data_IF_582838327501
#
_entry.id   IF_582838327501
#
_cell.length_a   1.000
_cell.length_b   1.000
_cell.length_c   1.000
_cell.angle_alpha   90.00
_cell.angle_beta   90.00
_cell.angle_gamma   90.00
#
_symmetry.space_group_name_H-M   'P 1'
#
loop_
_entity.id
_entity.type
_entity.pdbx_description
1 polymer ?
#
# COMPACT_ATOMS: atom_id res chain seq x y z
N UNK A 1 -10.55 -8.09 -7.52
CA UNK A 1 -11.66 -7.97 -6.99
C UNK A 1 -10.50 -7.46 -5.45
N UNK A 2 -11.25 -6.71 -4.42
CA UNK A 2 -10.29 -5.64 -3.26
C UNK A 2 -9.49 -6.89 -2.35
N UNK A 3 -9.98 -8.45 -2.39
CA UNK A 3 -9.67 -9.00 -1.32
C UNK A 3 -8.19 -9.55 -1.69
N UNK A 4 -8.16 -10.15 -3.45
CA UNK A 4 -6.85 -10.47 -3.89
C UNK A 4 -5.75 -9.05 -3.82
N UNK A 5 -6.13 -8.62 -4.38
CA UNK A 5 -5.28 -6.50 -4.23
C UNK A 5 -4.77 -6.78 -2.72
N UNK A 6 -5.94 -6.45 -1.61
CA UNK A 6 -5.48 -6.93 -0.06
C UNK A 6 -4.80 -7.47 0.49
N UNK A 7 -4.70 -8.48 -0.29
CA UNK A 7 -3.33 -10.01 0.13
C UNK A 7 -2.40 -9.79 -0.32
N UNK A 8 -2.56 -9.21 -2.01
CA UNK A 8 -1.00 -9.07 -2.66
C UNK A 8 -0.12 -7.73 -2.08
N UNK A 9 -1.06 -7.00 -2.12
CA UNK A 9 -0.55 -5.54 -1.13
C UNK A 9 0.11 -5.74 0.35
N UNK A 10 -0.69 -6.77 1.14
CA UNK A 10 -0.42 -6.88 2.12
C UNK A 10 0.69 -7.53 2.21
N UNK A 11 1.39 -8.72 1.41
CA UNK A 11 2.72 -9.17 1.16
C UNK A 11 3.50 -8.64 0.53
N UNK A 12 3.37 -7.17 -0.01
CA UNK A 12 4.51 -6.67 -0.99
C UNK A 12 5.05 -5.78 -0.02
N UNK A 13 4.34 -4.83 0.72
CA UNK A 13 4.43 -4.14 1.96
C UNK A 13 5.23 -4.81 3.18
N UNK A 14 4.96 -6.23 3.74
CA UNK A 14 5.75 -6.92 4.18
C UNK A 14 7.39 -7.03 3.67
N UNK A 15 7.12 -7.71 2.37
CA UNK A 15 8.42 -7.86 2.29
C UNK A 15 9.28 -7.26 1.49
N UNK A 16 8.42 -6.23 0.52
CA UNK A 16 9.51 -5.37 0.24
C UNK A 16 9.86 -4.06 0.88
N UNK A 17 8.69 -3.50 1.90
CA UNK A 17 8.93 -2.30 2.48
C UNK A 17 9.54 -2.41 4.04
N UNK A 18 8.69 -3.63 4.61
CA UNK A 18 8.87 -3.84 5.79
C UNK A 18 10.09 -4.34 6.10
N UNK A 19 10.66 -5.54 5.13
CA UNK A 19 11.56 -6.42 4.93
C UNK A 19 11.26 -7.48 5.82
N UNK A 20 10.37 -8.03 6.27
CA UNK A 20 9.47 -8.75 7.19
C UNK A 20 8.47 -9.69 6.76
N UNK A 21 8.87 -10.72 5.47
CA UNK A 21 8.08 -11.06 4.63
C UNK A 21 7.15 -11.99 5.55
N UNK A 22 7.45 -12.46 6.79
CA UNK A 22 6.63 -13.29 7.77
C UNK A 22 5.69 -12.58 8.61
N UNK A 23 5.66 -11.28 8.44
CA UNK A 23 5.09 -10.32 8.95
C UNK A 23 3.19 -10.38 8.92
N UNK A 24 2.06 -10.65 9.46
CA UNK A 24 1.27 -10.83 8.90
C UNK A 24 0.78 -9.21 9.40
N UNK A 25 -0.07 -8.43 8.08
CA UNK A 25 -0.07 -6.89 7.90
C UNK A 25 -2.09 -6.67 7.80
N UNK A 26 -2.92 -6.55 9.36
CA UNK A 26 -4.18 -6.48 8.88
C UNK A 26 -4.47 -5.01 8.32
N UNK A 27 -6.15 -5.55 7.62
CA UNK A 27 -6.46 -4.61 6.33
C UNK A 27 -6.95 -3.21 7.27
N UNK A 28 -6.44 -2.92 8.34
CA UNK A 28 -7.25 -1.75 8.93
C UNK A 28 -5.42 -1.14 9.90
N UNK A 29 -4.46 -1.75 9.43
CA UNK A 29 -3.25 -1.67 9.99
C UNK A 29 -2.48 -0.25 9.16
N UNK A 30 -2.51 1.16 10.10
CA UNK A 30 -2.67 1.99 9.57
C UNK A 30 -1.19 1.88 9.34
N UNK A 31 -0.60 2.96 7.99
CA UNK A 31 0.91 2.66 7.69
C UNK A 31 1.58 4.13 8.22
N UNK A 32 0.96 5.04 7.70
CA UNK A 32 1.26 6.67 7.67
C UNK A 32 1.18 7.11 9.04
N UNK A 33 0.47 7.61 9.60
CA UNK A 33 -0.07 8.00 10.84
C UNK A 33 0.98 7.18 12.08
N UNK A 34 1.04 5.77 11.98
CA UNK A 34 1.78 5.01 12.76
C UNK A 34 3.30 5.42 12.89
N UNK A 35 3.71 5.61 11.53
CA UNK A 35 5.10 5.98 11.14
C UNK A 35 5.54 4.80 10.37
N UNK A 36 4.88 3.20 10.35
CA UNK A 36 5.28 2.18 10.04
C UNK A 36 5.75 2.33 8.40
N UNK A 37 5.58 3.31 7.79
CA UNK A 37 6.09 3.44 6.70
C UNK A 37 6.32 4.93 6.25
N UNK A 38 7.58 5.85 6.34
CA UNK A 38 8.02 6.95 6.23
C UNK A 38 8.00 7.49 5.10
N UNK A 39 8.25 8.94 4.51
CA UNK A 39 7.58 9.29 3.16
C UNK A 39 8.79 8.72 2.09
N UNK A 40 10.08 8.04 2.27
CA UNK A 40 10.77 7.40 1.69
C UNK A 40 10.20 6.88 0.85
N UNK A 41 9.23 5.71 1.92
CA UNK A 41 9.46 4.08 1.69
C UNK A 41 8.00 3.91 0.71
N UNK A 42 7.02 5.67 1.44
CA UNK A 42 6.02 5.69 0.73
C UNK A 42 6.02 6.10 -1.11
N UNK A 43 7.10 6.55 -1.39
CA UNK A 43 7.86 6.22 -2.97
C UNK A 43 7.78 5.05 -3.31
N UNK A 44 8.40 4.38 -2.20
CA UNK A 44 9.12 3.00 -2.97
C UNK A 44 7.73 1.76 -2.97
N UNK A 45 6.82 1.93 -2.34
CA UNK A 45 5.68 1.33 -2.65
C UNK A 45 4.59 2.12 -3.51
N UNK A 46 4.53 2.97 -4.08
CA UNK A 46 3.51 3.45 -5.08
C UNK A 46 4.65 3.21 -6.37
N UNK A 47 6.00 2.74 -6.29
CA UNK A 47 6.32 2.29 -7.55
C UNK A 47 6.31 0.95 -7.82
N UNK A 48 6.38 0.21 -6.46
CA UNK A 48 5.92 -1.01 -6.51
C UNK A 48 4.38 -1.30 -6.96
N UNK A 49 3.52 -0.27 -6.32
CA UNK A 49 1.77 -0.71 -6.95
C UNK A 49 1.71 -0.17 -8.62
N UNK A 50 1.98 0.53 -8.56
CA UNK A 50 2.55 0.62 -10.32
C UNK A 50 2.86 -0.67 -11.19
N UNK A 51 4.18 -0.87 -10.40
CA UNK A 51 4.72 -1.93 -10.87
C UNK A 51 3.91 -3.26 -10.92
N UNK A 52 3.11 -3.53 -10.34
CA UNK A 52 2.57 -4.90 -9.56
C UNK A 52 1.15 -4.87 -10.46
N UNK A 53 0.45 -3.54 -10.18
CA UNK A 53 -1.14 -3.61 -10.52
C UNK A 53 -1.28 -2.81 -11.41
N UNK A 54 -0.41 -2.22 -12.27
CA UNK A 54 -1.07 -0.79 -12.93
C UNK A 54 -1.00 0.14 -13.14
N UNK A 55 -1.55 0.49 -11.71
CA UNK A 55 -1.77 1.53 -11.35
C UNK A 55 -0.86 3.04 -10.47
N UNK A 56 -1.08 4.25 -11.16
CA UNK A 56 -0.34 5.18 -10.92
C UNK A 56 -0.95 5.99 -9.44
N UNK A 57 0.07 6.05 -8.64
CA UNK A 57 -0.04 6.86 -7.45
C UNK A 57 0.47 8.34 -7.84
N UNK A 58 0.17 9.29 -7.70
CA UNK A 58 0.66 10.56 -7.61
C UNK A 58 1.24 10.55 -6.32
N UNK A 59 2.68 12.01 -6.37
CA UNK A 59 3.07 12.28 -4.83
C UNK A 59 2.17 12.74 -3.94
N UNK A 60 1.15 13.62 -4.81
CA UNK A 60 0.25 14.62 -3.90
C UNK A 60 -0.72 13.33 -2.61
N UNK A 61 -0.96 11.97 -3.46
CA UNK A 61 -1.71 11.29 -2.80
C UNK A 61 -1.14 10.08 -1.97
N UNK A 62 0.60 10.47 -1.47
CA UNK A 62 0.96 9.90 -0.67
C UNK A 62 1.07 10.03 0.55
N UNK A 63 0.13 10.57 1.25
CA UNK A 63 -0.16 10.86 2.71
C UNK A 63 -1.48 10.15 3.61
N UNK A 64 -1.38 10.23 4.66
CA UNK A 64 -2.27 9.40 5.40
C UNK A 64 -4.29 10.25 4.97
N UNK A 65 -4.32 11.68 3.92
CA UNK A 65 -5.70 12.00 4.07
C UNK A 65 -5.48 11.43 2.32
N UNK A 66 -5.36 10.61 1.81
CA UNK A 66 -5.88 10.12 1.02
C UNK A 66 -6.11 8.10 0.99
N UNK A 67 -4.79 7.73 1.88
CA UNK A 67 -4.96 6.49 2.50
C UNK A 67 -4.41 6.23 3.61
N UNK A 68 -4.89 5.36 4.74
CA UNK A 68 -3.52 5.55 5.59
C UNK A 68 -3.32 4.21 6.14
N UNK A 69 -4.78 3.44 6.24
CA UNK A 69 -4.72 1.62 6.49
C UNK A 69 -4.70 1.27 4.87
N UNK A 70 -4.20 -0.42 5.26
CA UNK A 70 -4.34 -1.17 3.95
C UNK A 70 -5.19 -1.06 3.18
N UNK A 71 -6.09 -1.43 3.36
CA UNK A 71 -7.63 -1.60 2.86
C UNK A 71 -8.28 -0.24 2.11
N UNK A 72 -7.38 0.89 2.26
CA UNK A 72 -7.98 2.29 2.12
C UNK A 72 -7.11 2.04 0.49
N UNK A 73 -5.89 1.72 0.55
CA UNK A 73 -5.14 1.52 -0.51
C UNK A 73 -5.45 0.68 -1.77
N UNK A 74 -5.64 -0.87 -0.90
CA UNK A 74 -6.44 -1.56 -2.02
C UNK A 74 -7.54 -0.81 -2.36
N UNK A 75 -9.17 -0.39 -1.83
CA UNK A 75 -10.08 0.06 -2.31
C UNK A 75 -9.60 1.11 -3.50
N UNK A 76 -8.12 1.71 -3.02
CA UNK A 76 -8.47 3.28 -4.22
C UNK A 76 -7.39 2.27 -5.38
N UNK A 77 -6.88 1.34 -5.57
CA UNK A 77 -6.01 0.51 -6.56
C UNK A 77 -6.98 -0.31 -7.02
N UNK A 78 -8.19 -0.79 -6.65
CA UNK A 78 -9.09 -1.72 -7.21
C UNK A 78 -10.04 -0.30 -8.04
N UNK A 79 -10.25 0.97 -7.72
CA UNK A 79 -11.06 1.74 -8.08
C UNK A 79 -10.41 2.59 -9.31
N UNK A 80 -8.75 2.11 -9.62
CA UNK A 80 -8.55 2.48 -10.62
C UNK A 80 -7.61 1.50 -11.96
N UNK A 81 -7.89 0.56 -11.10
CA UNK A 81 -7.47 -0.68 -12.21
C UNK A 81 -8.55 -1.08 -13.05
N UNK A 82 -8.20 -1.31 -14.16
CA UNK A 82 -9.26 -1.32 -15.33
C UNK A 82 -8.72 -3.18 -15.44
#
# INVERSE_FOLDING_TARGET
MTEDILASLSKLIAEKILKQPKRELKPEQKLISTGLIDSFSLVDLALLVEDTFGVHLDDTELNANTFDMIEQLAALIEKRKK
#
